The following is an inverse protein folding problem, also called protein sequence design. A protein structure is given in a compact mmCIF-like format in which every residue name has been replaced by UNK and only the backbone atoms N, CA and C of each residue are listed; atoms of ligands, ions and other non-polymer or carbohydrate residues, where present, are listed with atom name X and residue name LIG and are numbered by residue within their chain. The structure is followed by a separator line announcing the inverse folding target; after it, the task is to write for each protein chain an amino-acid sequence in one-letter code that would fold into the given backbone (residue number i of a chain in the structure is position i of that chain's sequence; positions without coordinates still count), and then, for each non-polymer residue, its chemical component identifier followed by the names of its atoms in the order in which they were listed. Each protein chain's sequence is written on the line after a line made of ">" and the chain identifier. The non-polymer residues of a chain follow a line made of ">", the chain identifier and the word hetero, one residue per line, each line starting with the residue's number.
data_IF_181228787758
#
_entry.id   IF_181228787758
#
_cell.length_a   1.000
_cell.length_b   1.000
_cell.length_c   1.000
_cell.angle_alpha   90.00
_cell.angle_beta   90.00
_cell.angle_gamma   90.00
#
_symmetry.space_group_name_H-M   'P 1'
#
loop_
_entity.id
_entity.type
_entity.pdbx_description
1 polymer ?
#
# COMPACT_ATOMS: atom_id res chain seq x y z
N UNK A 1 -50.16 37.28 -0.30
CA UNK A 1 -49.79 35.79 -1.47
C UNK A 1 -47.62 36.07 -0.94
N UNK A 2 -47.81 34.66 -0.43
CA UNK A 2 -46.40 34.21 -0.08
C UNK A 2 -45.75 33.53 -0.76
N UNK A 3 -44.84 33.69 -1.46
CA UNK A 3 -44.00 32.73 -2.28
C UNK A 3 -43.03 32.44 -1.79
N UNK A 4 -43.23 30.75 -1.58
CA UNK A 4 -42.57 29.75 -1.09
C UNK A 4 -41.29 29.86 -1.96
N UNK A 5 -40.02 30.07 -1.55
CA UNK A 5 -38.72 29.70 -2.38
C UNK A 5 -38.35 27.91 -1.83
N UNK A 6 -38.40 27.41 -2.65
CA UNK A 6 -38.15 25.76 -2.59
C UNK A 6 -36.61 26.35 -2.91
N UNK A 7 -36.07 25.40 -1.47
CA UNK A 7 -34.95 25.23 -1.48
C UNK A 7 -34.53 23.84 -2.06
N UNK A 8 -33.46 23.94 -3.20
CA UNK A 8 -33.83 22.79 -4.46
C UNK A 8 -32.13 21.84 -3.41
N UNK A 9 -32.36 21.02 -2.58
CA UNK A 9 -31.35 20.27 -2.21
C UNK A 9 -30.53 19.50 -3.16
N UNK A 10 -29.42 20.17 -3.58
CA UNK A 10 -28.27 19.88 -4.76
C UNK A 10 -27.82 18.34 -3.63
N UNK A 11 -28.94 17.24 -3.87
CA UNK A 11 -27.71 15.83 -3.81
C UNK A 11 -26.86 15.84 -4.43
N UNK A 12 -25.46 16.17 -4.67
CA UNK A 12 -24.32 15.45 -5.19
C UNK A 12 -24.44 13.83 -5.07
N UNK A 13 -25.11 13.55 -5.90
CA UNK A 13 -24.56 12.04 -6.25
C UNK A 13 -23.16 11.97 -6.36
N UNK A 14 -22.53 11.60 -5.42
CA UNK A 14 -21.33 10.92 -5.53
C UNK A 14 -21.55 10.16 -6.29
N UNK A 15 -20.56 9.82 -7.45
CA UNK A 15 -20.45 8.63 -7.96
C UNK A 15 -19.53 7.54 -6.87
N UNK A 16 -20.41 6.42 -7.42
CA UNK A 16 -19.91 5.10 -6.36
C UNK A 16 -18.53 4.79 -6.67
N UNK A 17 -17.87 5.40 -7.25
CA UNK A 17 -16.27 5.04 -7.38
C UNK A 17 -15.87 6.66 -7.79
N UNK A 18 -15.09 7.08 -6.84
CA UNK A 18 -14.14 8.31 -6.42
C UNK A 18 -12.43 8.28 -7.01
N UNK A 19 -11.81 9.01 -7.34
CA UNK A 19 -10.43 8.90 -7.18
C UNK A 19 -10.35 9.64 -5.84
N UNK A 20 -9.47 8.70 -5.37
CA UNK A 20 -8.99 9.23 -3.50
C UNK A 20 -8.18 9.76 -3.58
N UNK A 21 -8.14 10.65 -2.66
CA UNK A 21 -7.84 12.32 -2.66
C UNK A 21 -6.42 12.00 -1.68
N UNK A 22 -6.53 10.49 -0.97
CA UNK A 22 -5.04 10.41 0.13
C UNK A 22 -5.25 8.70 0.20
N UNK A 23 -4.15 8.51 0.89
CA UNK A 23 -3.78 7.52 1.14
C UNK A 23 -2.54 7.16 2.45
N UNK A 24 -2.98 5.97 3.11
CA UNK A 24 -1.72 5.60 4.46
C UNK A 24 -1.26 4.70 3.93
N UNK A 25 0.33 4.02 4.27
CA UNK A 25 0.60 2.72 4.55
C UNK A 25 0.78 2.27 6.20
N UNK A 26 -0.06 0.72 5.96
CA UNK A 26 0.23 0.09 6.80
C UNK A 26 0.76 -1.29 6.80
N UNK A 27 1.29 -2.00 8.15
CA UNK A 27 1.87 -3.86 8.61
C UNK A 27 1.21 -3.99 9.36
N UNK A 28 1.72 -5.23 9.25
CA UNK A 28 0.94 -5.82 10.83
C UNK A 28 1.35 -7.43 10.38
N UNK A 29 1.44 -8.03 11.67
CA UNK A 29 1.51 -9.70 11.93
C UNK A 29 0.81 -10.12 12.87
N UNK A 30 0.37 -11.23 12.27
CA UNK A 30 -0.47 -12.50 13.49
C UNK A 30 -0.29 -13.78 13.57
N UNK A 31 -0.38 -14.18 14.14
CA UNK A 31 -0.15 -16.12 14.71
C UNK A 31 -1.35 -16.42 15.27
N UNK A 32 -1.75 -17.48 14.84
CA UNK A 32 -3.00 -18.07 15.33
C UNK A 32 -2.73 -20.15 14.87
N UNK A 33 -4.10 -20.54 15.64
CA UNK A 33 -4.54 -22.21 14.69
C UNK A 33 -4.50 -22.22 13.60
N UNK A 34 -5.38 -21.28 13.45
CA UNK A 34 -5.30 -21.17 11.94
C UNK A 34 -5.54 -20.02 11.08
N UNK A 35 -5.43 -20.13 9.73
CA UNK A 35 -4.67 -19.54 8.67
C UNK A 35 -5.35 -18.71 8.49
N UNK A 36 -6.52 -18.58 8.42
CA UNK A 36 -7.76 -17.20 8.68
C UNK A 36 -7.25 -16.29 9.70
N UNK A 37 -7.61 -17.28 10.96
CA UNK A 37 -7.32 -16.12 11.79
C UNK A 37 -6.08 -15.71 12.40
N UNK A 38 -4.83 -16.24 11.90
CA UNK A 38 -3.64 -15.39 12.02
C UNK A 38 -3.33 -14.39 10.89
N UNK A 39 -4.62 -14.54 9.81
CA UNK A 39 -4.61 -12.89 8.77
C UNK A 39 -5.56 -11.99 9.62
N UNK A 40 -6.75 -12.28 10.28
CA UNK A 40 -7.38 -11.28 11.13
C UNK A 40 -6.48 -10.59 12.08
N UNK A 41 -5.71 -11.51 12.37
CA UNK A 41 -4.67 -10.72 13.81
C UNK A 41 -4.12 -10.05 13.09
N UNK A 42 -3.26 -10.48 12.21
CA UNK A 42 -2.69 -8.94 11.51
C UNK A 42 -3.24 -7.80 11.30
N UNK A 43 -4.26 -8.02 10.54
CA UNK A 43 -5.02 -7.01 10.37
C UNK A 43 -5.20 -6.33 11.32
N UNK A 44 -5.65 -6.76 12.34
CA UNK A 44 -5.86 -5.99 13.81
C UNK A 44 -4.81 -5.40 14.72
N UNK A 45 -3.47 -5.84 14.11
CA UNK A 45 -2.27 -5.44 14.30
C UNK A 45 -1.85 -4.25 13.13
N UNK A 46 -2.28 -4.05 12.05
CA UNK A 46 -2.00 -2.94 11.38
C UNK A 46 -3.49 -2.11 11.23
N UNK A 47 -4.35 -2.39 12.47
CA UNK A 47 -5.18 -1.29 12.59
C UNK A 47 -6.61 -1.29 11.79
N UNK A 48 -6.65 -2.18 10.35
CA UNK A 48 -7.50 -2.36 9.15
C UNK A 48 -8.61 -3.30 9.80
N UNK A 49 -8.92 -4.19 10.32
CA UNK A 49 -9.33 -5.44 10.65
C UNK A 49 -11.01 -5.02 10.45
N UNK A 50 -11.27 -3.88 11.03
CA UNK A 50 -12.63 -3.35 11.07
C UNK A 50 -13.02 -3.05 9.97
N UNK A 51 -12.52 -3.52 8.80
CA UNK A 51 -12.57 -2.65 7.26
C UNK A 51 -12.98 -3.52 6.40
N UNK A 52 -14.17 -3.38 5.17
CA UNK A 52 -14.16 -4.34 4.26
C UNK A 52 -13.26 -3.78 3.38
N UNK A 53 -11.87 -4.75 3.33
CA UNK A 53 -10.88 -4.60 2.08
C UNK A 53 -11.32 -5.21 0.08
N UNK A 54 -10.96 -4.27 -0.24
CA UNK A 54 -10.63 -4.35 -1.93
C UNK A 54 -10.11 -4.28 -2.20
N UNK A 55 -9.06 -5.49 -2.57
CA UNK A 55 -7.76 -5.27 -3.46
C UNK A 55 -7.54 -4.47 -4.81
N UNK A 56 -6.93 -3.90 -4.93
CA UNK A 56 -6.96 -2.58 -6.68
C UNK A 56 -5.68 -2.84 -6.62
N UNK A 57 -5.74 -2.80 -8.11
CA UNK A 57 -4.34 -2.88 -8.88
C UNK A 57 -3.56 -1.57 -8.50
N UNK A 58 -1.93 -1.59 -9.02
CA UNK A 58 -0.69 -0.88 -8.56
C UNK A 58 -0.78 0.94 -9.20
N UNK A 59 -1.48 1.31 -9.61
CA UNK A 59 -1.64 2.43 -9.29
C UNK A 59 -2.02 3.66 -8.29
N UNK A 60 -0.93 4.69 -8.02
CA UNK A 60 -1.40 5.82 -7.23
C UNK A 60 -1.95 6.80 -7.54
N UNK A 61 -2.57 7.74 -7.25
CA UNK A 61 -4.12 8.65 -8.04
C UNK A 61 -3.13 9.49 -8.27
N UNK A 62 -3.03 10.41 -9.36
CA UNK A 62 -2.68 11.76 -9.40
C UNK A 62 -3.06 12.58 -7.88
N UNK A 63 -2.44 13.61 -7.84
CA UNK A 63 -2.95 14.77 -6.32
C UNK A 63 -2.82 13.85 -5.23
N UNK A 64 -3.31 12.41 -5.29
CA UNK A 64 -3.17 11.65 -4.02
C UNK A 64 -2.08 12.19 -2.97
N UNK A 65 -2.32 11.96 -1.58
CA UNK A 65 -1.13 12.79 -0.56
C UNK A 65 -0.81 11.38 0.48
N UNK A 66 0.20 11.38 0.54
CA UNK A 66 0.53 10.33 1.68
C UNK A 66 0.37 10.89 2.91
N UNK A 67 -0.68 10.34 3.99
CA UNK A 67 -0.85 11.20 5.17
C UNK A 67 -0.37 9.89 5.76
N UNK A 68 0.06 10.09 7.30
CA UNK A 68 0.63 9.17 8.89
C UNK A 68 -0.96 8.08 9.22
N UNK A 69 -0.64 7.24 8.98
CA UNK A 69 -1.44 5.85 9.44
C UNK A 69 -2.80 6.23 10.51
N UNK A 70 -1.90 7.08 11.59
CA UNK A 70 -2.81 7.29 12.40
C UNK A 70 -4.36 8.47 11.94
N UNK A 71 -4.02 9.05 11.15
CA UNK A 71 -4.63 10.33 10.78
C UNK A 71 -5.68 9.32 9.48
N UNK A 72 -5.57 8.82 8.63
CA UNK A 72 -5.85 7.65 7.95
C UNK A 72 -7.09 6.46 8.63
N UNK A 73 -6.65 6.25 9.73
CA UNK A 73 -7.75 5.18 10.44
C UNK A 73 -8.35 5.90 11.42
N UNK A 74 -8.29 7.53 11.87
CA UNK A 74 -9.46 8.18 12.31
C UNK A 74 -10.67 8.55 11.26
N UNK A 75 -10.14 8.43 10.04
CA UNK A 75 -11.09 9.38 8.78
C UNK A 75 -12.24 8.17 8.02
N UNK A 76 -11.72 6.64 8.41
CA UNK A 76 -12.57 5.66 8.28
C UNK A 76 -13.12 4.68 9.54
N UNK A 77 -14.44 4.68 8.66
CA UNK A 77 -15.35 3.98 9.60
C UNK A 77 -15.22 2.35 9.93
N UNK A 78 -15.97 1.73 11.06
CA UNK A 78 -16.21 0.37 10.92
C UNK A 78 -17.56 -0.52 10.00
N UNK A 79 -17.33 -1.42 9.26
CA UNK A 79 -17.58 -2.08 8.15
C UNK A 79 -17.81 -0.83 6.91
N UNK A 80 -16.87 0.02 6.70
CA UNK A 80 -16.60 0.70 5.68
C UNK A 80 -15.79 -0.08 4.35
N UNK A 81 -16.38 -0.01 3.15
CA UNK A 81 -15.86 -0.68 1.92
C UNK A 81 -14.27 0.28 1.94
N UNK A 82 -13.57 -0.38 1.72
CA UNK A 82 -12.05 0.46 1.63
C UNK A 82 -11.52 0.12 0.22
N UNK A 83 -10.80 0.73 -0.63
CA UNK A 83 -9.65 0.53 -1.56
C UNK A 83 -8.43 -0.17 -0.91
N UNK A 84 -7.55 -0.91 -1.57
CA UNK A 84 -6.42 -0.84 -0.58
C UNK A 84 -5.33 -2.10 -1.90
N UNK A 85 -4.00 -1.87 -2.14
CA UNK A 85 -3.00 -2.50 -2.68
C UNK A 85 -2.74 -3.37 -1.31
N UNK A 86 -2.47 -4.62 -1.20
CA UNK A 86 -2.08 -5.41 -0.21
C UNK A 86 -0.95 -6.70 -0.43
N UNK A 87 0.25 -6.39 0.50
CA UNK A 87 0.89 -8.31 0.15
C UNK A 87 0.33 -8.55 1.31
N UNK A 88 0.52 -10.02 1.49
CA UNK A 88 0.31 -11.18 2.26
C UNK A 88 1.27 -11.77 2.32
N UNK A 89 2.15 -12.27 3.27
CA UNK A 89 2.76 -13.53 3.33
C UNK A 89 2.41 -14.23 4.18
N UNK A 90 1.74 -16.30 4.16
CA UNK A 90 1.69 -17.07 5.63
C UNK A 90 2.60 -18.67 5.44
N UNK A 91 2.96 -18.74 6.55
CA UNK A 91 3.14 -20.16 7.06
C UNK A 91 3.20 -20.93 7.76
N UNK A 92 3.05 -21.64 7.94
CA UNK A 92 3.08 -22.82 9.39
C UNK A 92 4.46 -23.55 9.35
N UNK A 93 5.52 -23.34 8.65
CA UNK A 93 6.75 -23.62 8.84
C UNK A 93 7.53 -23.10 9.73
N UNK A 94 8.03 -24.29 10.89
CA UNK A 94 8.87 -23.11 12.12
C UNK A 94 10.00 -22.57 11.76
N UNK A 95 9.86 -21.01 12.21
CA UNK A 95 11.24 -20.28 11.94
C UNK A 95 11.76 -19.48 10.85
N UNK A 96 10.75 -20.32 9.34
CA UNK A 96 10.78 -19.91 8.34
C UNK A 96 10.84 -18.24 8.29
N UNK A 97 11.58 -17.76 7.53
CA UNK A 97 11.73 -15.89 7.60
C UNK A 97 10.83 -15.97 6.34
N UNK A 98 10.19 -14.50 6.74
CA UNK A 98 8.79 -14.32 5.37
C UNK A 98 8.66 -12.36 5.73
N UNK A 99 8.72 -11.89 4.63
CA UNK A 99 8.45 -10.76 4.16
C UNK A 99 6.83 -10.41 3.31
N UNK A 100 6.33 -9.24 3.63
CA UNK A 100 5.39 -8.34 2.76
C UNK A 100 5.48 -6.72 2.64
N UNK A 101 5.76 -6.31 1.65
CA UNK A 101 6.23 -4.99 1.17
C UNK A 101 5.25 -4.65 0.67
N UNK A 102 4.86 -3.47 0.71
CA UNK A 102 4.65 -2.38 -0.30
C UNK A 102 5.69 -1.23 -0.77
N UNK A 103 5.92 -1.01 -1.82
CA UNK A 103 6.62 -0.12 -2.30
C UNK A 103 5.87 1.22 -3.06
N UNK A 104 6.17 2.54 -3.15
CA UNK A 104 5.31 3.71 -3.52
C UNK A 104 6.22 4.36 -4.56
N UNK A 105 6.36 5.19 -5.66
CA UNK A 105 6.60 6.05 -6.21
C UNK A 105 5.93 6.93 -6.92
N UNK A 106 5.96 8.26 -6.40
CA UNK A 106 5.91 9.79 -6.78
C UNK A 106 6.21 10.36 -7.72
N UNK A 107 5.46 10.96 -8.84
CA UNK A 107 6.42 11.47 -10.17
C UNK A 107 6.15 13.14 -9.61
N UNK A 108 7.01 13.82 -9.53
CA UNK A 108 7.01 15.05 -10.05
C UNK A 108 5.98 15.92 -10.05
N UNK A 109 5.16 15.86 -11.38
CA UNK A 109 4.26 16.03 -11.87
C UNK A 109 2.84 15.76 -11.37
N UNK A 110 2.50 16.38 -10.18
CA UNK A 110 1.36 15.51 -9.68
C UNK A 110 0.00 15.52 -10.31
N UNK A 111 -0.25 15.71 -12.00
CA UNK A 111 -1.35 15.64 -12.58
C UNK A 111 -1.07 14.42 -13.02
N UNK A 112 0.05 13.62 -13.16
CA UNK A 112 0.16 12.40 -13.47
C UNK A 112 0.54 11.49 -12.21
N UNK A 113 -0.15 10.23 -12.94
CA UNK A 113 -0.31 9.01 -11.72
C UNK A 113 1.19 8.40 -11.17
N UNK A 114 1.61 8.04 -9.90
CA UNK A 114 2.23 7.11 -9.72
C UNK A 114 2.09 5.82 -9.21
N UNK A 115 3.29 4.69 -9.06
CA UNK A 115 3.13 3.16 -9.09
C UNK A 115 2.62 2.84 -7.65
N UNK A 116 1.96 2.14 -6.95
CA UNK A 116 2.29 1.07 -5.93
C UNK A 116 2.61 -0.37 -6.24
N UNK A 117 4.09 -1.06 -5.82
CA UNK A 117 4.19 -2.29 -6.04
C UNK A 117 3.89 -2.98 -4.70
N UNK A 118 3.75 -4.54 -4.93
CA UNK A 118 3.61 -5.26 -3.79
C UNK A 118 4.76 -6.40 -3.76
N UNK A 119 5.01 -7.02 -2.76
CA UNK A 119 6.10 -8.02 -2.86
C UNK A 119 5.90 -8.71 -1.56
N UNK A 120 5.96 -10.04 -1.70
CA UNK A 120 6.08 -10.82 -0.38
C UNK A 120 7.34 -12.33 -0.89
N UNK A 121 7.79 -12.48 0.17
CA UNK A 121 9.19 -12.99 0.06
C UNK A 121 9.54 -14.24 1.40
N UNK A 122 10.33 -15.30 1.07
CA UNK A 122 10.49 -16.49 2.01
C UNK A 122 12.18 -16.21 1.87
N UNK A 123 12.58 -15.97 3.40
CA UNK A 123 14.39 -15.75 3.16
C UNK A 123 15.00 -13.87 3.13
N UNK A 124 14.10 -13.19 2.64
CA UNK A 124 14.70 -11.78 2.95
C UNK A 124 14.55 -11.70 4.02
N UNK A 125 15.35 -10.17 4.17
CA UNK A 125 15.59 -9.41 5.70
C UNK A 125 14.71 -8.13 5.41
N UNK A 126 13.95 -7.53 5.91
CA UNK A 126 13.05 -5.90 6.19
C UNK A 126 14.00 -4.87 4.96
N UNK A 127 15.15 -4.97 5.11
CA UNK A 127 16.13 -3.92 4.25
C UNK A 127 15.92 -4.85 2.82
N UNK A 128 15.86 -5.87 2.32
CA UNK A 128 16.10 -6.86 1.46
C UNK A 128 14.88 -6.83 0.55
N UNK A 129 13.67 -6.78 1.33
CA UNK A 129 12.49 -6.90 0.52
C UNK A 129 11.72 -5.49 0.40
N UNK A 130 12.36 -4.51 1.28
CA UNK A 130 11.84 -3.15 1.19
C UNK A 130 12.36 -2.62 -0.23
N UNK A 131 14.11 -2.65 -0.53
CA UNK A 131 14.45 -1.85 -1.25
C UNK A 131 13.72 -2.50 -2.53
N UNK A 132 13.73 -3.81 -2.66
CA UNK A 132 13.49 -4.42 -4.02
C UNK A 132 12.04 -3.78 -4.36
N UNK A 133 10.94 -3.91 -3.40
CA UNK A 133 10.13 -3.35 -3.97
C UNK A 133 9.76 -2.02 -4.07
N UNK A 134 10.24 -1.08 -3.35
CA UNK A 134 10.65 0.43 -3.85
C UNK A 134 11.40 0.56 -4.87
N UNK A 135 12.49 -0.08 -5.67
CA UNK A 135 13.16 -0.32 -6.94
C UNK A 135 11.94 -0.33 -7.95
N UNK A 136 11.19 -1.35 -7.59
CA UNK A 136 9.96 -2.06 -8.51
C UNK A 136 9.25 -0.83 -8.96
N UNK A 137 8.42 -0.12 -7.95
CA UNK A 137 7.87 0.49 -7.66
C UNK A 137 8.26 2.16 -8.92
N UNK A 138 9.84 2.78 -8.44
CA UNK A 138 10.29 3.45 -9.28
C UNK A 138 10.36 3.05 -10.86
N UNK A 139 10.75 1.84 -10.96
CA UNK A 139 11.10 0.71 -11.97
C UNK A 139 10.31 1.41 -13.12
N UNK A 140 8.87 0.70 -12.35
CA UNK A 140 7.08 0.92 -13.45
C UNK A 140 7.09 2.33 -13.59
N UNK A 141 7.51 3.13 -12.96
CA UNK A 141 7.24 4.62 -13.05
C UNK A 141 8.11 5.36 -14.08
N UNK A 142 9.46 5.10 -14.39
CA UNK A 142 10.37 5.44 -14.72
C UNK A 142 9.96 4.76 -16.27
N UNK A 143 9.43 4.01 -16.44
CA UNK A 143 8.91 3.56 -17.99
C UNK A 143 8.08 4.71 -18.06
N UNK A 144 6.85 4.55 -17.69
CA UNK A 144 6.17 5.70 -18.48
C UNK A 144 6.35 6.99 -18.92
N UNK A 145 7.61 7.49 -17.69
CA UNK A 145 7.98 9.16 -17.89
C UNK A 145 9.18 9.35 -19.10
N UNK A 146 9.50 8.16 -19.49
CA UNK A 146 10.66 7.70 -20.19
C UNK A 146 12.16 8.17 -19.88
N UNK A 147 12.14 7.59 -18.68
CA UNK A 147 13.69 7.86 -18.14
C UNK A 147 14.13 6.18 -18.41
N UNK A 148 15.89 6.53 -18.73
CA UNK A 148 16.14 5.27 -19.20
C UNK A 148 16.40 4.29 -17.95
N UNK A 149 15.66 3.02 -18.21
CA UNK A 149 15.48 1.91 -17.28
C UNK A 149 16.56 0.50 -17.82
N UNK A 150 17.47 0.29 -17.47
CA UNK A 150 18.07 -1.02 -17.51
C UNK A 150 18.15 -1.93 -16.37
N UNK A 151 17.37 -3.14 -16.44
CA UNK A 151 17.34 -3.90 -15.41
C UNK A 151 18.48 -4.61 -14.81
N UNK A 152 19.28 -4.88 -15.30
CA UNK A 152 20.96 -5.41 -15.43
C UNK A 152 21.93 -4.42 -14.61
N UNK A 153 21.32 -3.17 -14.33
CA UNK A 153 22.34 -2.28 -13.26
C UNK A 153 21.74 -2.53 -12.06
N UNK A 154 22.51 -2.17 -11.15
CA UNK A 154 22.58 -2.21 -9.37
C UNK A 154 21.22 -1.31 -9.74
N UNK A 155 20.92 -1.42 -7.94
CA UNK A 155 19.69 -0.99 -7.67
C UNK A 155 20.30 0.89 -6.91
N UNK A 156 21.60 0.89 -6.48
CA UNK A 156 21.80 2.42 -6.13
C UNK A 156 22.27 2.72 -7.52
N UNK A 157 22.89 2.14 -8.59
CA UNK A 157 22.98 3.27 -10.16
C UNK A 157 21.32 3.56 -10.15
N UNK A 158 20.25 2.49 -10.51
CA UNK A 158 19.41 3.06 -10.87
C UNK A 158 18.42 3.99 -9.86
N UNK A 159 18.82 4.02 -8.95
CA UNK A 159 18.09 4.96 -7.76
C UNK A 159 19.13 6.27 -8.29
N UNK A 160 20.66 6.36 -8.60
CA UNK A 160 21.17 7.47 -8.86
C UNK A 160 20.51 8.42 -10.20
N UNK A 161 20.01 7.24 -11.26
CA UNK A 161 19.21 7.79 -12.66
C UNK A 161 17.85 8.48 -12.35
N UNK A 162 17.41 7.64 -11.40
CA UNK A 162 15.83 8.33 -10.90
C UNK A 162 16.04 9.82 -10.13
N UNK A 163 16.93 10.13 -9.79
CA UNK A 163 17.51 11.23 -9.09
C UNK A 163 17.84 12.42 -10.24
N UNK A 164 18.96 12.05 -11.23
CA UNK A 164 19.30 12.67 -11.97
C UNK A 164 18.04 13.18 -12.75
N UNK A 165 17.33 12.62 -13.31
CA UNK A 165 16.09 12.67 -13.90
C UNK A 165 15.24 13.71 -13.49
N UNK A 166 15.25 13.73 -11.84
CA UNK A 166 14.46 15.30 -11.55
C UNK A 166 12.92 14.93 -11.64
N UNK A 167 13.05 13.46 -12.58
CA UNK A 167 11.12 13.41 -12.40
C UNK A 167 9.95 12.45 -11.31
N UNK A 168 10.93 11.53 -10.31
CA UNK A 168 10.23 10.82 -9.02
C UNK A 168 11.02 12.13 -8.06
N UNK A 169 9.80 12.22 -7.53
CA UNK A 169 9.68 13.06 -6.43
C UNK A 169 10.02 12.19 -4.82
N UNK A 170 9.95 10.96 -5.12
CA UNK A 170 9.80 10.56 -3.59
C UNK A 170 9.49 8.97 -3.91
N UNK A 171 10.46 7.68 -3.51
CA UNK A 171 10.15 6.51 -3.20
C UNK A 171 9.98 6.31 -1.88
N UNK A 172 9.07 5.34 -1.09
CA UNK A 172 9.32 4.72 -0.44
C UNK A 172 8.44 3.23 0.07
N UNK A 173 8.80 2.65 0.96
CA UNK A 173 8.45 1.23 1.08
C UNK A 173 7.69 1.35 2.73
N UNK A 174 7.17 -0.11 3.17
CA UNK A 174 6.78 -0.27 3.93
C UNK A 174 6.50 -1.90 4.04
N UNK A 175 7.56 -2.55 5.25
CA UNK A 175 7.79 -3.83 4.66
C UNK A 175 7.32 -4.50 6.27
N UNK A 176 6.51 -5.43 6.47
CA UNK A 176 6.51 -6.13 7.40
C UNK A 176 7.30 -7.55 7.94
N UNK A 177 8.17 -7.93 8.56
CA UNK A 177 9.23 -8.92 8.76
C UNK A 177 8.87 -9.97 9.95
N UNK A 178 8.26 -11.29 9.50
CA UNK A 178 8.74 -12.13 11.29
C UNK A 178 9.05 -13.57 10.29
N UNK A 179 9.57 -14.53 11.87
CA UNK A 179 9.72 -15.48 11.05
C UNK A 179 8.50 -16.38 12.13
N UNK A 180 8.56 -17.77 11.11
CA UNK A 180 6.96 -18.80 11.33
C UNK A 180 7.08 -18.97 12.86
N UNK A 181 5.91 -19.39 13.34
CA UNK A 181 5.77 -19.93 14.80
C UNK A 181 6.60 -21.05 15.05
N UNK A 182 7.00 -21.08 16.42
CA UNK A 182 8.07 -22.63 16.95
C UNK A 182 7.31 -23.71 16.57
N UNK A 183 6.03 -23.22 17.23
CA UNK A 183 5.44 -24.10 17.63
C UNK A 183 4.13 -24.99 16.42
N UNK A 184 4.96 -24.55 14.87
CA UNK A 184 4.26 -24.90 13.99
C UNK A 184 2.42 -24.42 13.46
N UNK A 185 2.00 -23.20 14.76
CA UNK A 185 1.04 -22.31 14.25
C UNK A 185 1.06 -21.48 13.05
N UNK A 186 0.15 -21.06 12.29
CA UNK A 186 0.54 -20.13 11.26
C UNK A 186 0.26 -18.85 11.49
N UNK A 187 2.03 -18.38 10.70
CA UNK A 187 2.28 -16.86 10.86
C UNK A 187 1.75 -16.45 9.59
N UNK A 188 1.32 -15.18 9.55
CA UNK A 188 1.22 -14.41 8.50
C UNK A 188 1.46 -12.72 8.90
N UNK A 189 2.13 -12.19 7.56
CA UNK A 189 2.83 -10.85 7.45
C UNK A 189 1.42 -10.34 6.60
N UNK A 190 1.64 -8.94 6.82
CA UNK A 190 0.72 -8.17 5.72
C UNK A 190 1.74 -6.71 5.43
N UNK A 191 1.61 -6.09 4.69
CA UNK A 191 2.09 -4.71 4.16
C UNK A 191 0.84 -3.68 3.40
N UNK A 192 0.11 -2.86 3.64
CA UNK A 192 -1.33 -2.40 2.86
C UNK A 192 -0.61 -1.33 2.59
N UNK A 193 -1.53 -0.85 1.55
CA UNK A 193 -1.39 0.75 1.08
C UNK A 193 -3.00 1.10 0.91
N UNK A 194 -3.80 2.02 1.87
CA UNK A 194 -4.64 1.82 1.80
C UNK A 194 -5.36 3.13 1.46
N UNK A 195 -6.39 3.56 0.60
CA UNK A 195 -6.55 4.77 0.29
C UNK A 195 -7.99 5.31 0.65
N UNK A 196 -7.87 6.53 1.17
CA UNK A 196 -8.85 7.36 1.49
C UNK A 196 -9.78 8.15 0.70
N UNK A 197 -11.29 8.20 0.59
CA UNK A 197 -11.38 8.94 0.18
C UNK A 197 -11.06 10.23 0.03
#
# INVERSE_FOLDING_TARGET
>A
MAKTRSKRVRGRAEGLVSVPSRLFLTKGQGVAKEKLTSFEMALRNANISRLNLVRVSSIFPPHCKLIQRKRGIELLKPGQIVYCVLSENSTNEPHRQMAASIGLAVPKDRTKYGYISEHHSFGQTEAIAGDFVEDLAASMLAMILGVPFDPDTSYDERKEIYKISNQIVRTTNITETTRGDKDGRWTTVLAAAVFVP
#
